data_IF_950170842756
#
_entry.id   IF_950170842756
#
_cell.length_a   1.000
_cell.length_b   1.000
_cell.length_c   1.000
_cell.angle_alpha   90.00
_cell.angle_beta   90.00
_cell.angle_gamma   90.00
#
_symmetry.space_group_name_H-M   'P 1'
#
loop_
_entity.id
_entity.type
_entity.pdbx_description
1 polymer ?
#
# COMPACT_ATOMS: atom_id res chain seq x y z
N UNK A 1 -5.50 -25.77 -12.26
CA UNK A 1 -5.25 -24.01 -12.66
C UNK A 1 -6.41 -23.43 -11.63
N UNK A 2 -5.39 -23.13 -10.35
CA UNK A 2 -6.59 -22.47 -9.24
C UNK A 2 -5.79 -20.86 -8.76
N UNK A 3 -6.95 -20.25 -9.29
CA UNK A 3 -6.49 -18.64 -8.96
C UNK A 3 -6.85 -18.88 -7.44
N UNK A 4 -5.68 -17.95 -6.99
CA UNK A 4 -5.73 -17.30 -5.45
C UNK A 4 -6.29 -16.66 -5.33
N UNK A 5 -7.43 -16.27 -5.64
CA UNK A 5 -8.14 -14.82 -4.86
C UNK A 5 -7.58 -14.50 -3.74
N UNK A 6 -7.00 -13.72 -3.14
CA UNK A 6 -6.74 -12.97 -2.18
C UNK A 6 -7.42 -12.93 -0.97
N UNK A 7 -7.47 -13.96 -0.27
CA UNK A 7 -8.21 -14.49 0.77
C UNK A 7 -9.23 -13.32 1.69
N UNK A 8 -8.61 -11.90 1.04
CA UNK A 8 -9.19 -10.84 1.78
C UNK A 8 -9.13 -9.58 1.29
N UNK A 9 -10.83 -9.32 0.51
CA UNK A 9 -11.13 -8.21 -0.64
C UNK A 9 -10.69 -6.86 0.46
N UNK A 10 -9.63 -6.06 -0.10
CA UNK A 10 -9.30 -4.31 0.10
C UNK A 10 -10.86 -4.25 0.73
N UNK A 11 -11.04 -3.32 1.73
CA UNK A 11 -11.98 -2.76 2.07
C UNK A 11 -11.94 -1.26 1.57
N UNK A 12 -11.07 -0.82 0.95
CA UNK A 12 -10.57 0.68 0.41
C UNK A 12 -9.54 0.42 -0.90
N UNK A 13 -10.03 1.43 -1.65
CA UNK A 13 -8.82 1.05 -3.20
C UNK A 13 -9.03 2.40 -3.72
N UNK A 14 -7.33 2.96 -3.41
CA UNK A 14 -7.02 3.97 -3.75
C UNK A 14 -6.40 4.40 -5.35
N UNK A 15 -6.66 5.22 -5.94
CA UNK A 15 -5.20 5.07 -7.40
C UNK A 15 -4.54 6.49 -7.40
N UNK A 16 -3.32 6.24 -7.90
CA UNK A 16 -2.71 7.56 -7.96
C UNK A 16 -1.69 7.71 -9.17
N UNK A 17 -2.49 8.99 -9.69
CA UNK A 17 -1.88 9.26 -10.92
C UNK A 17 -1.38 10.54 -10.62
N UNK A 18 -0.05 10.97 -10.72
CA UNK A 18 0.71 12.19 -10.96
C UNK A 18 1.23 12.33 -11.87
N UNK A 19 0.75 13.70 -12.64
CA UNK A 19 2.17 14.19 -13.47
C UNK A 19 3.42 14.55 -12.88
N UNK A 20 4.45 14.64 -13.67
CA UNK A 20 6.06 15.00 -13.33
C UNK A 20 6.83 13.90 -13.14
N UNK A 21 6.68 13.06 -14.51
CA UNK A 21 8.06 11.75 -14.99
C UNK A 21 7.94 11.04 -13.47
N UNK A 22 9.24 10.03 -14.26
CA UNK A 22 9.00 9.08 -13.16
C UNK A 22 9.66 9.06 -11.56
N UNK A 23 8.37 8.13 -10.90
CA UNK A 23 8.49 7.96 -9.41
C UNK A 23 7.00 8.54 -9.07
N UNK A 24 6.39 9.79 -9.86
CA UNK A 24 5.58 10.80 -9.08
C UNK A 24 4.11 10.17 -8.75
N UNK A 25 3.88 9.61 -9.36
CA UNK A 25 2.64 8.65 -8.87
C UNK A 25 3.01 8.41 -7.33
N UNK A 26 3.86 7.58 -7.52
CA UNK A 26 4.43 6.19 -6.54
C UNK A 26 4.85 7.50 -5.20
N UNK A 27 5.69 8.64 -5.81
CA UNK A 27 5.71 9.77 -4.80
C UNK A 27 4.90 9.93 -3.58
N UNK A 28 3.89 10.53 -4.75
CA UNK A 28 2.28 11.02 -4.12
C UNK A 28 1.62 10.12 -3.18
N UNK A 29 1.24 8.53 -3.68
CA UNK A 29 0.96 7.44 -3.12
C UNK A 29 1.55 7.89 -1.43
N UNK A 30 3.15 7.34 -1.46
CA UNK A 30 3.62 7.28 -0.36
C UNK A 30 3.66 8.69 0.34
N UNK A 31 3.63 9.66 -0.04
CA UNK A 31 3.64 11.02 1.31
C UNK A 31 2.40 10.90 1.49
N UNK A 32 1.04 10.32 0.52
CA UNK A 32 -0.22 10.53 1.04
C UNK A 32 -0.47 9.22 2.56
N UNK A 33 -0.28 8.36 2.21
CA UNK A 33 0.36 7.39 3.43
C UNK A 33 1.05 7.62 4.82
N UNK A 34 2.56 8.35 4.53
CA UNK A 34 2.83 8.93 5.96
C UNK A 34 2.69 9.85 6.23
N UNK A 35 1.69 10.62 5.89
CA UNK A 35 1.08 12.07 6.35
C UNK A 35 -0.18 11.53 7.11
N UNK A 36 -0.47 10.28 6.97
CA UNK A 36 -1.84 9.33 7.77
C UNK A 36 -1.18 8.85 8.94
N UNK A 37 -0.10 8.80 8.65
CA UNK A 37 0.84 7.56 9.50
C UNK A 37 0.65 5.91 9.62
N UNK A 38 0.95 5.96 8.31
CA UNK A 38 1.47 4.72 7.71
C UNK A 38 2.58 4.51 7.21
N UNK A 39 3.21 2.88 7.47
CA UNK A 39 4.88 2.72 7.07
C UNK A 39 4.46 1.79 5.72
N UNK A 40 5.18 2.24 4.77
CA UNK A 40 5.28 1.64 3.66
C UNK A 40 6.66 1.25 3.02
N UNK A 41 6.45 -0.55 2.92
CA UNK A 41 8.25 -1.15 2.85
C UNK A 41 8.47 -0.99 1.80
N UNK A 42 9.73 -1.43 1.67
CA UNK A 42 10.79 -1.20 1.06
C UNK A 42 10.57 -1.43 -0.87
N UNK A 43 11.16 -0.49 -1.41
CA UNK A 43 11.07 -0.71 -3.03
C UNK A 43 11.50 -1.93 -4.05
N UNK A 44 10.97 -2.70 -4.15
CA UNK A 44 11.53 -3.87 -5.48
C UNK A 44 10.97 -3.55 -6.52
N UNK A 45 10.87 -3.68 -8.01
CA UNK A 45 11.22 -3.99 -9.20
C UNK A 45 9.78 -4.95 -9.09
N UNK A 46 8.93 -4.67 -9.73
CA UNK A 46 7.84 -6.00 -10.52
C UNK A 46 7.41 -6.40 -8.76
N UNK A 47 7.19 -5.86 -7.85
CA UNK A 47 6.28 -6.31 -6.80
C UNK A 47 5.57 -5.00 -5.87
N UNK A 48 4.89 -5.76 -4.79
CA UNK A 48 3.86 -4.54 -4.16
C UNK A 48 4.43 -4.64 -3.10
N UNK A 49 4.23 -3.22 -2.43
CA UNK A 49 4.97 -2.79 -1.49
C UNK A 49 3.78 -2.97 0.34
N UNK A 50 4.50 -3.64 0.74
CA UNK A 50 3.50 -3.91 2.67
C UNK A 50 3.45 -2.76 2.95
N UNK A 51 1.88 -2.16 3.57
CA UNK A 51 1.80 -0.70 3.84
C UNK A 51 1.43 -1.50 5.72
N UNK A 52 1.75 -0.90 6.84
CA UNK A 52 1.14 -1.05 8.01
C UNK A 52 1.02 0.64 8.48
N UNK A 53 0.22 0.34 9.16
CA UNK A 53 -0.32 1.86 10.55
C UNK A 53 0.35 1.88 11.61
N UNK A 54 1.11 2.93 11.69
CA UNK A 54 1.89 3.23 12.59
C UNK A 54 3.59 3.00 12.17
N UNK A 55 4.47 2.90 12.95
CA UNK A 55 6.22 2.87 13.33
C UNK A 55 6.77 1.55 12.65
N UNK A 56 6.86 1.43 11.72
CA UNK A 56 7.33 0.02 11.15
C UNK A 56 8.29 0.11 10.03
N UNK A 57 9.59 -0.55 10.46
CA UNK A 57 10.45 -0.89 9.04
C UNK A 57 10.16 -2.10 8.51
N UNK A 58 9.91 -1.98 7.39
CA UNK A 58 8.82 -3.40 6.60
C UNK A 58 10.21 -3.23 5.46
N UNK A 59 10.08 -4.43 5.34
CA UNK A 59 11.69 -5.16 4.50
C UNK A 59 10.76 -4.95 3.10
N UNK A 60 11.60 -5.63 2.76
CA UNK A 60 11.21 -5.82 1.11
C UNK A 60 10.12 -6.81 0.71
N UNK A 61 9.26 -7.35 -0.20
CA UNK A 61 8.42 -7.48 -0.35
C UNK A 61 8.84 -9.50 -0.82
N UNK A 62 10.14 -9.86 -1.54
CA UNK A 62 10.69 -11.22 -1.54
C UNK A 62 11.34 -11.41 -0.04
N UNK A 63 11.42 -10.58 0.91
CA UNK A 63 12.33 -10.83 2.81
C UNK A 63 11.16 -11.08 3.20
N UNK A 64 9.87 -11.14 2.88
CA UNK A 64 8.82 -11.19 3.82
C UNK A 64 7.94 -12.90 3.99
N UNK A 65 7.77 -12.96 4.94
CA UNK A 65 7.49 -14.72 5.40
C UNK A 65 6.00 -14.53 5.03
N UNK A 66 4.88 -15.56 4.61
CA UNK A 66 3.97 -16.12 4.13
C UNK A 66 2.78 -15.15 5.64
N UNK A 67 3.71 -15.40 6.83
CA UNK A 67 3.05 -14.65 8.29
C UNK A 67 2.91 -13.23 8.12
N UNK A 68 4.27 -12.35 7.92
CA UNK A 68 4.27 -11.37 7.56
C UNK A 68 3.66 -10.31 6.66
N UNK A 69 3.28 -11.15 5.24
CA UNK A 69 2.59 -10.65 4.45
C UNK A 69 0.79 -10.60 4.78
N UNK A 70 0.60 -11.39 5.63
CA UNK A 70 -0.83 -11.75 6.10
C UNK A 70 -1.17 -10.80 7.71
N UNK A 71 0.15 -9.68 8.20
CA UNK A 71 -0.12 -8.98 9.52
C UNK A 71 0.11 -7.74 8.53
N UNK A 72 -0.26 -7.49 7.00
CA UNK A 72 -0.05 -6.18 6.32
C UNK A 72 -1.36 -5.86 6.47
N UNK A 73 -1.54 -4.62 6.92
CA UNK A 73 -2.62 -3.45 6.86
C UNK A 73 -2.86 -3.15 5.84
N UNK A 74 -2.44 -3.28 4.55
CA UNK A 74 -2.05 -3.09 2.87
C UNK A 74 -1.08 -3.22 2.04
N UNK A 75 -1.58 -2.90 0.94
CA UNK A 75 -0.37 -2.87 -0.46
C UNK A 75 -0.74 -1.92 -1.27
N UNK A 76 0.57 -1.66 -1.75
CA UNK A 76 0.49 -1.12 -3.03
C UNK A 76 1.25 -1.47 -4.17
N UNK A 77 0.45 -1.38 -5.36
CA UNK A 77 1.08 -2.11 -7.01
C UNK A 77 0.82 -1.18 -7.40
N UNK A 78 0.84 -1.62 -8.90
CA UNK A 78 0.96 -0.90 -10.19
C UNK A 78 2.23 -0.67 -10.74
N UNK A 79 2.18 0.70 -11.43
CA UNK A 79 3.72 0.65 -12.24
C UNK A 79 4.20 1.78 -11.17
N UNK A 80 5.02 1.45 -9.98
CA UNK A 80 5.95 2.41 -9.34
C UNK A 80 6.74 3.24 -10.10
N UNK A 81 7.28 3.04 -11.56
CA UNK A 81 7.88 3.76 -12.15
C UNK A 81 7.04 5.27 -13.16
N UNK A 82 6.30 5.03 -14.13
CA UNK A 82 5.08 5.48 -14.78
C UNK A 82 3.78 5.83 -13.82
N UNK A 83 3.71 4.89 -13.36
CA UNK A 83 2.34 5.24 -13.02
C UNK A 83 1.11 4.32 -13.83
N UNK A 84 0.03 4.35 -13.35
CA UNK A 84 -1.06 4.49 -11.96
C UNK A 84 -0.24 3.79 -10.79
N UNK A 85 -0.40 4.10 -9.66
CA UNK A 85 0.04 3.29 -8.39
C UNK A 85 -1.44 3.01 -7.65
N UNK A 86 -1.53 1.77 -7.16
CA UNK A 86 -3.17 1.74 -6.30
C UNK A 86 -2.52 1.03 -5.25
N UNK A 87 -3.33 1.56 -4.09
CA UNK A 87 -3.27 0.95 -2.69
C UNK A 87 -4.35 0.86 -2.10
N UNK A 88 -4.23 -0.41 -1.52
CA UNK A 88 -5.37 -1.38 -1.11
C UNK A 88 -5.32 -1.45 0.42
N UNK A 89 -6.33 -0.92 1.51
CA UNK A 89 -6.35 -1.41 2.95
C UNK A 89 -7.08 -2.69 2.67
N UNK A 90 -6.88 -3.11 3.58
CA UNK A 90 -7.53 -4.87 3.93
C UNK A 90 -8.06 -4.58 5.37
N UNK A 91 -9.03 -5.28 4.96
CA UNK A 91 -9.93 -5.24 6.17
C UNK A 91 -9.19 -5.57 7.64
N UNK A 92 -8.32 -6.46 7.74
CA UNK A 92 -7.62 -6.24 9.09
C UNK A 92 -6.95 -5.32 9.67
N UNK A 93 -7.06 -4.33 8.99
CA UNK A 93 -6.13 -3.08 8.89
C UNK A 93 -7.37 -2.42 10.61
N UNK A 94 -6.80 -1.74 11.47
CA UNK A 94 -7.50 -1.10 12.50
C UNK A 94 -8.27 0.13 12.14
N UNK A 95 -9.01 0.25 12.56
CA UNK A 95 -10.66 1.32 12.08
C UNK A 95 -9.77 2.66 12.13
N UNK A 96 -8.73 3.17 12.88
CA UNK A 96 -7.88 4.22 12.26
C UNK A 96 -7.46 3.92 11.73
N UNK A 97 -6.95 3.22 11.27
CA UNK A 97 -6.05 3.24 9.44
C UNK A 97 -6.86 3.57 8.29
N UNK A 98 -8.43 2.85 8.52
CA UNK A 98 -9.08 2.84 7.89
C UNK A 98 -9.50 4.69 7.37
N UNK A 99 -10.31 4.99 8.94
CA UNK A 99 -10.50 6.79 8.95
C UNK A 99 -9.47 7.45 8.48
N UNK A 100 -8.21 7.07 8.77
CA UNK A 100 -7.23 7.82 7.99
C UNK A 100 -6.91 7.93 6.76
N UNK A 101 -7.59 7.06 6.16
CA UNK A 101 -7.62 6.86 4.53
C UNK A 101 -8.56 7.24 3.74
N UNK A 102 -9.97 7.15 4.50
CA UNK A 102 -11.17 7.47 4.26
C UNK A 102 -11.73 9.31 4.51
N UNK A 103 -10.90 9.73 5.51
CA UNK A 103 -11.29 11.21 5.93
C UNK A 103 -10.28 12.04 4.49
N UNK A 104 -11.19 12.49 3.85
CA UNK A 104 -11.64 13.70 3.19
C UNK A 104 -11.25 15.11 3.75
N UNK A 105 -9.89 15.79 3.71
CA UNK A 105 -10.38 16.99 4.32
C UNK A 105 -10.98 18.13 3.98
N UNK A 106 -11.82 18.38 4.85
CA UNK A 106 -13.04 19.56 4.50
C UNK A 106 -12.08 20.88 4.56
#
# INVERSE_FOLDING_TARGET
>A
MQTLLIEYPPTIRLTFSAEGGDFASKRCAVSFLEKRGFSVGRMQRGAPRGILFGLYDIAKWKNLSSADRRALHGVMTGDMRNGPVSVEIFHIAPDEAKAAVTKRRV
#
